data_IF_297142760569
#
_entry.id   IF_297142760569
#
_cell.length_a   1.000
_cell.length_b   1.000
_cell.length_c   1.000
_cell.angle_alpha   90.00
_cell.angle_beta   90.00
_cell.angle_gamma   90.00
#
_symmetry.space_group_name_H-M   'P 1'
#
loop_
_entity.id
_entity.type
_entity.pdbx_description
1 polymer ?
#
# COMPACT_ATOMS: atom_id res chain seq x y z
N UNK A 1 3.74 -12.01 -10.01
CA UNK A 1 3.98 -10.86 -10.32
C UNK A 1 3.26 -10.34 -9.41
N UNK A 2 4.53 -9.37 -8.54
CA UNK A 2 4.06 -8.51 -7.20
C UNK A 2 3.87 -7.20 -7.11
N UNK A 3 3.10 -6.94 -7.13
CA UNK A 3 2.14 -5.42 -6.79
C UNK A 3 2.28 -4.58 -5.49
N UNK A 4 3.19 -3.74 -4.87
CA UNK A 4 2.57 -2.82 -4.27
C UNK A 4 1.78 -1.81 -4.21
N UNK A 5 0.72 -1.36 -3.58
CA UNK A 5 -0.18 -0.29 -3.41
C UNK A 5 0.21 0.62 -2.04
N UNK A 6 0.50 1.77 -2.84
CA UNK A 6 -0.01 2.91 -1.38
C UNK A 6 -1.19 2.78 -0.61
N UNK A 7 -1.36 2.29 0.15
CA UNK A 7 -2.39 1.91 1.14
C UNK A 7 -3.01 3.11 1.53
N UNK A 8 -2.38 4.06 1.71
CA UNK A 8 -2.85 5.23 2.39
C UNK A 8 -2.68 6.88 1.72
N UNK A 9 -2.14 6.73 0.34
CA UNK A 9 -2.46 7.70 -0.82
C UNK A 9 -3.53 7.67 -1.39
N UNK A 10 -4.19 9.00 -1.42
CA UNK A 10 -5.38 9.52 -2.22
C UNK A 10 -6.85 10.19 -1.37
N UNK A 11 -7.67 10.43 -1.55
CA UNK A 11 -8.88 10.99 -1.07
C UNK A 11 -9.50 9.97 -0.08
N UNK A 12 -9.90 9.07 -0.54
CA UNK A 12 -10.75 7.78 0.13
C UNK A 12 -9.52 6.92 0.43
N UNK A 13 -8.18 6.92 1.01
CA UNK A 13 -7.25 6.04 1.64
C UNK A 13 -8.03 6.04 2.93
N UNK A 14 -7.15 4.34 3.70
CA UNK A 14 -7.26 3.39 2.76
C UNK A 14 -8.19 2.60 2.40
N UNK A 15 -9.60 2.89 2.83
CA UNK A 15 -10.95 1.89 1.96
C UNK A 15 -11.17 2.27 0.51
N UNK A 16 -10.46 2.67 -0.34
CA UNK A 16 -10.73 2.62 -1.88
C UNK A 16 -9.50 2.09 -2.28
N UNK A 17 -8.27 2.18 -1.53
CA UNK A 17 -7.51 1.06 -2.04
C UNK A 17 -7.22 -0.45 -1.78
N UNK A 18 -8.43 0.06 -0.36
CA UNK A 18 -8.09 -1.64 0.21
C UNK A 18 -9.36 -2.54 -0.90
N UNK A 19 -10.45 -1.71 -0.83
CA UNK A 19 -11.03 -2.30 -2.02
C UNK A 19 -10.94 -2.91 -3.35
N UNK A 20 -9.91 -1.85 -3.91
CA UNK A 20 -9.27 -1.94 -5.36
C UNK A 20 -8.33 -3.31 -4.75
N UNK A 21 -7.82 -3.63 -4.03
CA UNK A 21 -6.48 -4.56 -3.90
C UNK A 21 -7.17 -6.14 -3.22
N UNK A 22 -8.32 -6.41 -3.10
CA UNK A 22 -9.29 -7.27 -2.74
C UNK A 22 -10.17 -7.50 -4.24
N UNK A 23 -10.84 -6.60 -4.34
CA UNK A 23 -11.31 -6.84 -6.39
C UNK A 23 -10.18 -7.90 -7.15
N UNK A 24 -8.80 -7.20 -6.85
CA UNK A 24 -7.48 -7.69 -7.96
C UNK A 24 -7.23 -9.00 -7.46
N UNK A 25 -7.14 -9.00 -5.86
CA UNK A 25 -6.67 -10.52 -5.40
C UNK A 25 -7.83 -11.32 -5.73
N UNK A 26 -9.05 -11.43 -6.10
CA UNK A 26 -10.13 -12.09 -6.16
C UNK A 26 -9.89 -12.37 -7.66
N UNK A 27 -10.05 -11.44 -8.36
CA UNK A 27 -9.55 -11.70 -10.52
C UNK A 27 -8.62 -12.45 -10.76
N UNK A 28 -7.49 -11.87 -10.20
CA UNK A 28 -6.01 -12.54 -10.61
C UNK A 28 -5.14 -13.07 -9.05
N UNK A 29 -5.52 -14.81 -9.34
CA UNK A 29 -4.97 -15.08 -8.34
C UNK A 29 -3.47 -15.65 -8.53
N UNK A 30 -3.04 -15.02 -9.55
CA UNK A 30 -1.63 -15.17 -10.29
C UNK A 30 -1.17 -13.95 -9.56
N UNK A 31 -1.55 -12.74 -9.45
CA UNK A 31 -0.46 -11.78 -8.73
C UNK A 31 -0.56 -11.45 -6.78
N UNK A 32 0.45 -11.41 -6.74
CA UNK A 32 0.40 -10.98 -5.86
C UNK A 32 0.40 -9.47 -5.09
N UNK A 33 -0.42 -8.89 -4.35
CA UNK A 33 -0.68 -7.70 -3.90
C UNK A 33 -0.45 -7.57 -2.61
N UNK A 34 0.07 -6.44 -2.51
CA UNK A 34 1.17 -5.53 -1.00
C UNK A 34 0.62 -4.35 -0.85
N UNK A 35 -0.32 -4.60 -0.11
CA UNK A 35 -0.91 -3.31 0.13
C UNK A 35 0.42 -2.24 1.53
N UNK A 36 1.02 -1.66 1.26
CA UNK A 36 1.86 -0.65 2.22
C UNK A 36 1.41 0.50 2.87
N UNK A 37 1.72 0.06 4.33
CA UNK A 37 0.86 1.41 4.82
C UNK A 37 0.75 0.90 6.94
N UNK A 38 0.18 2.18 7.17
CA UNK A 38 -0.10 2.05 8.82
C UNK A 38 -1.13 0.40 8.73
N UNK A 39 -0.62 -0.87 9.54
CA UNK A 39 -1.56 -2.06 9.59
C UNK A 39 -2.92 -2.02 10.17
N UNK A 40 -2.98 -1.13 11.16
CA UNK A 40 -3.93 -1.40 12.23
C UNK A 40 -5.29 -0.64 11.10
N UNK A 41 -5.59 0.17 10.45
CA UNK A 41 -6.30 1.08 9.38
C UNK A 41 -6.96 0.16 8.49
N UNK A 42 -5.74 -0.43 7.64
CA UNK A 42 -5.71 -1.51 6.65
C UNK A 42 -5.89 -2.81 6.90
N UNK A 43 -5.55 -3.41 8.30
CA UNK A 43 -6.27 -5.02 8.77
C UNK A 43 -7.51 -4.49 8.92
N UNK A 44 -8.38 -3.49 9.55
CA UNK A 44 -9.52 -3.41 10.29
C UNK A 44 -10.67 -3.62 8.95
N UNK A 45 -9.80 -3.12 7.75
CA UNK A 45 -11.08 -3.01 6.53
C UNK A 45 -11.02 -4.23 6.10
N UNK A 46 -9.85 -5.18 5.86
CA UNK A 46 -9.78 -6.11 5.08
C UNK A 46 -10.60 -7.52 6.31
N UNK A 47 -10.81 -7.07 7.55
CA UNK A 47 -11.45 -8.09 7.95
C UNK A 47 -12.71 -8.33 7.95
N UNK A 48 -13.38 -7.11 7.04
CA UNK A 48 -14.78 -6.55 6.01
C UNK A 48 -15.26 -7.86 4.71
N UNK A 49 -14.02 -8.07 4.54
CA UNK A 49 -13.78 -9.45 3.22
C UNK A 49 -13.22 -10.99 3.52
N UNK A 50 -13.59 -11.99 2.53
CA UNK A 50 -12.61 -13.10 3.12
C UNK A 50 -11.18 -12.71 2.42
N UNK A 51 -10.17 -13.49 3.12
CA UNK A 51 -8.79 -13.82 3.08
C UNK A 51 -8.69 -14.17 1.97
N UNK A 52 -7.97 -13.79 1.20
CA UNK A 52 -6.69 -14.51 -0.17
C UNK A 52 -5.74 -14.55 0.47
N UNK A 53 -4.82 -15.49 -0.16
CA UNK A 53 -3.72 -15.87 0.06
C UNK A 53 -2.40 -15.15 -0.35
N UNK A 54 -2.69 -14.07 -1.67
CA UNK A 54 -1.94 -13.45 -2.48
C UNK A 54 -2.00 -11.90 -1.82
N UNK A 55 -2.46 -11.99 -0.75
CA UNK A 55 -2.92 -10.26 -0.34
C UNK A 55 -2.14 -9.95 0.80
N UNK A 56 -1.29 -9.38 1.01
CA UNK A 56 -0.34 -8.64 1.88
C UNK A 56 -0.39 -7.83 2.45
N UNK A 57 -0.01 -7.07 3.36
CA UNK A 57 0.66 -6.02 4.57
C UNK A 57 1.66 -5.78 4.52
N UNK A 58 2.27 -4.70 4.31
CA UNK A 58 3.82 -4.43 4.30
C UNK A 58 3.26 -3.18 5.20
N UNK A 59 3.70 -3.17 6.57
CA UNK A 59 3.82 -1.94 7.75
C UNK A 59 4.84 -0.88 6.79
N UNK A 60 4.13 0.35 7.00
CA UNK A 60 4.45 1.52 7.52
C UNK A 60 4.08 2.74 8.08
N UNK A 61 5.11 3.55 8.95
CA UNK A 61 4.53 3.88 10.11
C UNK A 61 3.74 5.38 9.70
N UNK A 62 4.55 6.32 8.91
CA UNK A 62 4.10 7.57 8.33
C UNK A 62 3.71 7.30 7.28
N UNK A 63 2.94 8.59 6.99
CA UNK A 63 1.80 8.92 5.67
C UNK A 63 2.45 10.70 5.52
N UNK A 64 2.72 10.53 4.01
CA UNK A 64 2.76 11.70 3.48
C UNK A 64 1.46 12.89 3.44
N UNK A 65 1.14 13.93 4.36
CA UNK A 65 -0.33 14.68 4.41
C UNK A 65 -0.08 15.59 3.02
N UNK A 66 -1.45 15.75 2.58
CA UNK A 66 -1.99 16.73 1.18
C UNK A 66 -1.23 18.09 1.41
N UNK A 67 -0.69 18.38 2.67
CA UNK A 67 -0.47 19.84 3.05
C UNK A 67 0.91 19.60 3.13
N UNK A 68 1.78 18.86 2.85
CA UNK A 68 3.08 18.96 3.56
C UNK A 68 3.78 19.84 1.35
N UNK A 69 4.90 20.00 1.92
CA UNK A 69 5.89 20.18 0.88
C UNK A 69 6.70 18.89 0.17
N UNK A 70 6.39 18.81 -1.09
CA UNK A 70 6.67 16.75 -1.63
C UNK A 70 7.75 16.88 -1.17
N UNK A 71 8.92 17.79 -1.55
CA UNK A 71 10.31 17.34 -1.80
C UNK A 71 10.78 16.84 -0.12
N UNK A 72 10.35 17.67 0.74
CA UNK A 72 10.73 17.89 2.27
C UNK A 72 10.14 16.76 3.05
N UNK A 73 8.93 16.47 3.03
CA UNK A 73 8.07 15.48 3.40
C UNK A 73 8.89 13.71 2.93
N UNK A 74 9.15 13.73 1.37
CA UNK A 74 9.94 12.58 0.66
C UNK A 74 10.89 12.66 1.76
N UNK A 75 12.26 12.89 1.41
CA UNK A 75 13.45 13.17 2.07
C UNK A 75 13.21 12.87 3.91
N UNK A 76 11.82 13.33 4.54
CA UNK A 76 12.01 13.55 6.28
C UNK A 76 11.47 12.02 6.51
N UNK A 77 10.52 11.80 5.85
CA UNK A 77 9.35 10.41 6.35
C UNK A 77 9.80 9.07 5.41
N UNK A 78 11.14 8.42 5.82
CA UNK A 78 11.43 7.48 5.17
C UNK A 78 10.79 6.30 5.51
N UNK A 79 9.90 6.62 6.24
CA UNK A 79 9.02 5.16 6.71
C UNK A 79 7.95 5.37 6.39
N UNK A 80 7.12 6.24 5.67
CA UNK A 80 5.94 6.58 5.12
C UNK A 80 5.71 6.13 3.81
N UNK A 81 4.38 5.14 3.64
CA UNK A 81 3.67 4.51 2.78
C UNK A 81 4.44 4.41 1.53
N UNK A 82 4.64 5.83 0.41
CA UNK A 82 5.14 6.14 -0.28
C UNK A 82 6.36 5.68 -0.65
N UNK A 83 7.32 6.23 0.38
CA UNK A 83 8.61 5.90 0.30
C UNK A 83 9.47 4.40 0.45
N UNK A 84 8.40 3.94 1.26
CA UNK A 84 8.74 2.29 1.24
C UNK A 84 8.24 1.32 -0.12
N UNK A 85 7.27 2.08 -0.64
CA UNK A 85 6.77 1.46 -1.85
C UNK A 85 7.45 1.24 -3.05
N UNK A 86 8.57 2.56 -2.86
CA UNK A 86 9.57 2.95 -3.63
C UNK A 86 10.73 2.37 -3.31
N UNK A 87 11.06 2.23 -1.94
CA UNK A 87 12.54 1.19 -1.82
C UNK A 87 12.42 -0.04 -2.19
N UNK A 88 10.68 -0.25 -1.65
CA UNK A 88 10.58 -2.41 -2.29
C UNK A 88 10.86 -2.53 -3.58
N UNK A 89 10.11 -1.51 -4.89
CA UNK A 89 10.26 -1.54 -5.95
C UNK A 89 12.28 -1.74 -6.52
N UNK A 90 12.67 -0.30 -5.83
CA UNK A 90 13.86 -0.11 -6.24
C UNK A 90 15.24 -1.38 -5.70
N UNK A 91 14.15 -2.51 -4.29
CA UNK A 91 15.53 -3.77 -4.21
C UNK A 91 14.60 -4.42 -4.80
N UNK A 92 13.97 -4.66 -5.37
CA UNK A 92 13.19 -5.43 -6.50
C UNK A 92 11.96 -6.26 -5.94
N UNK A 93 12.07 -5.84 -4.34
CA UNK A 93 11.28 -6.75 -4.02
C UNK A 93 9.37 -6.70 -4.20
N UNK A 94 9.19 -6.02 -4.86
CA UNK A 94 7.84 -6.05 -5.57
C UNK A 94 8.47 -5.37 -7.56
N UNK A 95 7.41 -6.22 -8.20
CA UNK A 95 7.71 -5.74 -9.80
C UNK A 95 7.21 -4.24 -9.95
N UNK A 96 6.19 -4.09 -9.64
CA UNK A 96 5.74 -2.54 -9.56
C UNK A 96 4.88 -1.77 -8.65
N UNK A 97 5.08 -0.77 -8.01
CA UNK A 97 4.49 0.15 -7.47
C UNK A 97 3.61 1.20 -7.91
N UNK A 98 2.20 1.33 -7.37
CA UNK A 98 0.98 2.09 -7.89
C UNK A 98 0.75 2.92 -6.15
N UNK A 99 0.09 4.52 -6.48
CA UNK A 99 -0.24 4.85 -5.97
C UNK A 99 -1.46 6.05 -6.28
#
# INVERSE_FOLDING_TARGET
>A
MRIALDAMGGDFAPKAMVEGAVMTAKEFSELDILLVGQETPILSLLNEYPRFTNLHIYPAEEVIEMGEHPTKAFQQKQHSSIAVGYSLLKSGEVDAFCG
#
